data_IF_897433330456
#
_entry.id   IF_897433330456
#
_cell.length_a   1.000
_cell.length_b   1.000
_cell.length_c   1.000
_cell.angle_alpha   90.00
_cell.angle_beta   90.00
_cell.angle_gamma   90.00
#
_symmetry.space_group_name_H-M   'P 1'
#
loop_
_entity.id
_entity.type
_entity.pdbx_description
1 polymer ?
#
# COMPACT_ATOMS: atom_id res chain seq x y z
N UNK A 1 -15.14 24.78 -2.07
CA UNK A 1 -14.19 24.26 -3.06
C UNK A 1 -12.71 24.13 -3.62
N UNK A 2 -12.84 25.04 -4.43
CA UNK A 2 -11.81 25.44 -5.40
C UNK A 2 -10.62 25.93 -4.33
N UNK A 3 -11.34 26.98 -3.52
CA UNK A 3 -10.46 27.59 -2.75
C UNK A 3 -9.89 26.82 -1.85
N UNK A 4 -10.57 25.61 -1.26
CA UNK A 4 -10.40 24.67 0.06
C UNK A 4 -9.14 23.76 -0.57
N UNK A 5 -9.35 23.06 -1.93
CA UNK A 5 -8.59 22.62 -2.48
C UNK A 5 -7.13 23.37 -2.89
N UNK A 6 -7.27 24.85 -3.30
CA UNK A 6 -5.60 25.38 -3.26
C UNK A 6 -5.29 25.05 -1.86
N UNK A 7 -5.98 25.70 -1.40
CA UNK A 7 -5.33 25.93 1.01
C UNK A 7 -4.39 24.19 0.84
N UNK A 8 -5.20 23.51 0.47
CA UNK A 8 -5.03 21.80 0.82
C UNK A 8 -3.63 21.59 -0.14
N UNK A 9 -3.44 21.96 -1.04
CA UNK A 9 -2.36 22.39 -2.05
C UNK A 9 -1.40 23.09 -0.96
N UNK A 10 -1.36 24.04 -0.51
CA UNK A 10 -0.06 24.68 0.25
C UNK A 10 0.25 23.89 1.52
N UNK A 11 -1.19 23.35 1.90
CA UNK A 11 -0.93 22.80 3.15
C UNK A 11 0.02 21.58 2.87
N UNK A 12 -0.31 20.73 1.83
CA UNK A 12 0.61 19.72 1.66
C UNK A 12 2.43 19.77 1.84
N UNK A 13 2.39 21.02 1.02
CA UNK A 13 3.94 21.31 1.22
C UNK A 13 4.74 21.23 2.69
N UNK A 14 4.46 22.47 3.08
CA UNK A 14 4.78 22.25 4.60
C UNK A 14 4.97 21.02 5.25
N UNK A 15 3.96 20.25 5.56
CA UNK A 15 3.92 18.75 5.84
C UNK A 15 4.46 17.74 5.26
N UNK A 16 4.77 17.86 3.38
CA UNK A 16 5.30 16.84 3.30
C UNK A 16 6.99 17.46 3.49
N UNK A 17 7.42 18.91 3.69
CA UNK A 17 8.64 19.17 4.38
C UNK A 17 9.16 18.25 5.43
N UNK A 18 7.85 18.77 6.31
CA UNK A 18 8.08 17.97 7.46
C UNK A 18 8.34 17.13 7.66
N UNK A 19 8.15 15.66 7.03
CA UNK A 19 8.13 14.12 6.80
C UNK A 19 9.24 14.16 6.28
N UNK A 20 10.04 14.80 5.21
CA UNK A 20 11.61 14.48 4.54
C UNK A 20 12.40 14.97 5.74
N UNK A 21 11.88 15.75 6.54
CA UNK A 21 12.90 16.61 7.34
C UNK A 21 13.08 15.32 8.84
N UNK A 22 11.73 14.78 9.43
CA UNK A 22 12.11 13.97 9.88
C UNK A 22 12.63 12.86 9.17
N UNK A 23 12.19 11.95 8.69
CA UNK A 23 13.13 11.58 7.63
C UNK A 23 14.73 11.30 7.60
N UNK A 24 15.13 12.34 6.95
CA UNK A 24 16.34 12.83 7.10
C UNK A 24 17.16 12.96 8.21
N UNK A 25 16.39 13.64 9.58
CA UNK A 25 16.54 13.47 10.87
C UNK A 25 16.56 12.45 11.19
N UNK A 26 16.31 11.24 11.26
CA UNK A 26 15.76 9.97 12.27
C UNK A 26 17.55 9.25 11.10
N UNK A 27 17.90 9.25 10.09
CA UNK A 27 18.97 8.97 9.55
C UNK A 27 19.90 9.43 9.79
N UNK A 28 20.22 11.07 10.21
CA UNK A 28 21.62 11.68 10.70
C UNK A 28 21.51 10.81 11.87
N UNK A 29 20.74 10.68 12.78
CA UNK A 29 20.96 10.38 14.23
C UNK A 29 21.33 8.77 14.50
N UNK A 30 20.81 7.73 13.26
CA UNK A 30 21.06 6.36 13.32
C UNK A 30 22.54 5.94 13.11
N UNK A 31 23.25 4.89 14.35
CA UNK A 31 24.34 5.02 14.39
C UNK A 31 24.93 4.02 13.21
N UNK A 32 26.34 4.47 12.73
CA UNK A 32 26.74 4.73 11.36
C UNK A 32 26.72 4.86 10.24
N UNK A 33 27.39 4.83 9.46
CA UNK A 33 26.92 5.77 7.98
C UNK A 33 27.36 4.38 6.61
N UNK A 34 25.99 5.07 5.35
CA UNK A 34 26.54 4.85 4.21
C UNK A 34 27.41 3.98 3.80
N UNK A 35 29.02 4.53 4.12
CA UNK A 35 29.98 4.03 3.94
C UNK A 35 30.63 2.50 4.93
N UNK A 36 30.15 2.46 6.18
CA UNK A 36 30.27 1.51 7.01
C UNK A 36 30.09 0.30 6.49
N UNK A 37 29.09 -0.40 5.21
CA UNK A 37 28.32 -0.94 4.77
C UNK A 37 29.27 -1.43 3.25
N UNK A 38 30.00 -0.37 2.69
CA UNK A 38 30.77 -0.52 1.88
C UNK A 38 32.29 -0.63 2.29
N UNK A 39 32.58 -0.54 3.43
CA UNK A 39 34.01 -1.15 3.95
C UNK A 39 34.04 -2.68 3.46
N UNK A 40 35.24 -2.67 2.46
CA UNK A 40 36.12 -3.95 3.25
C UNK A 40 37.16 -4.29 3.75
N UNK A 41 37.50 -5.60 4.06
CA UNK A 41 38.44 -5.87 5.10
C UNK A 41 39.96 -5.26 4.22
N UNK A 42 39.96 -4.65 3.15
CA UNK A 42 41.32 -4.50 2.65
C UNK A 42 41.50 -2.45 2.31
N UNK A 43 39.82 -1.94 2.34
CA UNK A 43 40.02 -0.37 2.34
C UNK A 43 41.22 0.21 3.50
N UNK A 44 41.39 0.88 3.00
CA UNK A 44 42.65 1.71 3.85
C UNK A 44 41.93 3.02 4.15
N UNK A 45 42.47 3.30 5.27
CA UNK A 45 41.58 4.79 5.91
C UNK A 45 41.39 5.93 5.16
N UNK A 46 42.42 6.11 3.85
CA UNK A 46 42.36 7.21 3.11
C UNK A 46 41.64 7.16 1.99
N UNK A 47 41.31 5.52 1.47
CA UNK A 47 39.79 5.47 0.78
C UNK A 47 38.97 5.43 1.26
N UNK A 48 38.67 5.39 2.40
CA UNK A 48 37.63 5.58 3.22
C UNK A 48 36.90 6.78 3.38
N UNK A 49 38.13 8.16 3.94
CA UNK A 49 38.04 9.28 3.81
C UNK A 49 37.78 10.06 2.51
N UNK A 50 38.30 9.77 1.42
CA UNK A 50 37.50 9.95 -0.16
C UNK A 50 36.56 9.40 -0.08
N UNK A 51 36.04 8.59 0.22
CA UNK A 51 34.30 7.34 -0.19
C UNK A 51 33.40 8.56 0.82
N UNK A 52 33.83 9.38 1.71
CA UNK A 52 32.84 9.89 2.61
C UNK A 52 32.50 11.34 2.34
N UNK A 53 34.00 12.10 1.39
CA UNK A 53 33.86 13.12 0.87
C UNK A 53 32.81 12.66 -0.09
N UNK A 54 32.91 11.77 -1.26
CA UNK A 54 32.40 11.76 -1.94
C UNK A 54 31.17 11.65 -2.02
N UNK A 55 30.64 11.33 -0.87
CA UNK A 55 28.97 11.09 0.12
C UNK A 55 28.40 12.23 0.14
N UNK A 56 29.91 13.40 0.31
CA UNK A 56 28.94 14.50 0.83
C UNK A 56 29.42 14.22 2.40
N UNK A 57 29.54 13.20 3.58
CA UNK A 57 29.34 12.97 4.64
C UNK A 57 30.13 14.45 5.89
N UNK A 58 31.04 14.95 4.85
CA UNK A 58 31.91 15.94 5.55
C UNK A 58 31.15 17.11 5.69
N UNK A 59 29.83 17.50 5.21
CA UNK A 59 29.09 18.10 4.65
C UNK A 59 28.26 18.59 6.08
N UNK A 60 28.10 19.88 6.82
CA UNK A 60 26.55 19.49 7.42
C UNK A 60 25.90 18.96 7.20
N UNK A 61 24.52 18.42 8.21
CA UNK A 61 23.33 17.50 7.64
C UNK A 61 22.83 18.93 7.15
N UNK A 62 22.25 19.84 7.69
CA UNK A 62 21.26 20.87 7.53
C UNK A 62 21.64 21.27 5.81
N UNK A 63 22.95 21.55 5.36
CA UNK A 63 23.10 21.57 4.16
C UNK A 63 22.95 20.97 3.31
N UNK A 64 23.10 19.35 3.37
CA UNK A 64 22.73 17.94 2.74
C UNK A 64 21.50 17.99 2.82
N UNK A 65 20.67 18.78 3.98
CA UNK A 65 19.33 18.29 3.67
C UNK A 65 18.34 19.08 2.85
N UNK A 66 19.08 20.83 2.48
CA UNK A 66 18.83 21.76 1.54
C UNK A 66 19.06 21.59 0.67
N UNK A 67 20.54 21.02 -0.11
CA UNK A 67 20.75 20.67 -1.45
C UNK A 67 19.51 19.41 -1.88
N UNK A 68 19.75 18.17 -0.85
CA UNK A 68 18.39 17.16 -1.05
C UNK A 68 17.44 17.82 -1.45
N UNK A 69 16.50 18.74 -1.21
CA UNK A 69 15.20 19.20 -1.24
C UNK A 69 15.55 20.18 -2.57
N UNK A 70 16.35 21.06 -3.13
CA UNK A 70 16.37 21.38 -4.28
C UNK A 70 16.84 20.24 -5.56
N UNK A 71 17.62 19.23 -5.17
CA UNK A 71 17.44 18.20 -6.26
C UNK A 71 16.26 17.50 -6.38
N UNK A 72 15.53 17.18 -5.27
CA UNK A 72 14.42 16.34 -5.55
C UNK A 72 13.15 16.94 -6.15
N UNK A 73 13.07 18.82 -6.18
CA UNK A 73 12.19 19.73 -6.33
C UNK A 73 12.86 19.30 -8.22
N UNK A 74 13.98 18.98 -8.51
CA UNK A 74 14.51 19.31 -10.09
C UNK A 74 13.94 17.74 -10.39
N UNK A 75 14.06 16.69 -9.70
CA UNK A 75 13.46 15.48 -9.96
C UNK A 75 14.29 14.69 -9.73
N UNK A 76 15.41 15.04 -9.63
CA UNK A 76 16.60 14.16 -8.78
C UNK A 76 16.33 13.44 -7.74
N UNK A 77 16.22 12.60 -7.00
CA UNK A 77 15.93 11.93 -5.58
C UNK A 77 17.66 11.27 -5.22
N UNK A 78 19.03 11.34 -5.93
CA UNK A 78 19.41 10.80 -5.50
C UNK A 78 19.95 9.33 -6.38
N UNK A 79 21.29 9.03 -6.03
CA UNK A 79 21.40 7.83 -6.67
C UNK A 79 21.80 6.56 -5.92
N UNK A 80 21.35 4.95 -6.56
CA UNK A 80 21.43 3.87 -5.38
C UNK A 80 22.73 3.37 -5.36
N UNK A 81 23.54 3.48 -4.10
CA UNK A 81 24.81 2.90 -3.92
C UNK A 81 24.34 1.41 -4.66
N UNK A 82 23.88 0.44 -3.86
CA UNK A 82 23.41 -0.66 -3.82
C UNK A 82 23.00 -0.97 -5.85
N UNK A 83 22.27 -0.59 -6.50
CA UNK A 83 21.80 -0.64 -7.43
C UNK A 83 22.16 0.00 -9.06
N UNK A 84 23.10 0.87 -8.61
CA UNK A 84 24.32 1.60 -9.08
C UNK A 84 23.55 2.72 -10.06
N UNK A 85 22.10 2.95 -10.21
CA UNK A 85 21.45 3.93 -10.82
C UNK A 85 21.00 4.95 -10.28
N UNK A 86 19.82 5.74 -11.13
CA UNK A 86 19.44 7.00 -10.41
C UNK A 86 17.86 6.25 -9.40
N UNK A 87 17.74 6.88 -8.07
CA UNK A 87 16.94 6.29 -6.75
C UNK A 87 15.11 6.07 -8.05
N UNK A 88 15.13 7.45 -8.86
CA UNK A 88 13.60 7.15 -9.46
C UNK A 88 13.30 6.31 -10.58
N UNK A 89 14.86 5.56 -10.92
CA UNK A 89 14.79 4.51 -12.21
C UNK A 89 14.96 3.07 -11.37
N UNK A 90 15.24 3.59 -9.98
CA UNK A 90 15.10 2.02 -8.93
C UNK A 90 13.88 2.01 -9.33
N UNK A 91 12.96 3.06 -8.46
CA UNK A 91 11.56 3.49 -8.17
C UNK A 91 10.47 2.62 -9.21
N UNK A 92 11.23 3.23 -10.21
CA UNK A 92 10.06 2.79 -11.64
C UNK A 92 10.10 1.44 -11.73
N UNK A 93 11.00 1.00 -11.74
CA UNK A 93 11.26 -0.92 -12.10
C UNK A 93 11.04 -1.84 -11.46
N UNK A 94 10.69 -1.17 -9.88
CA UNK A 94 10.22 -2.12 -8.99
C UNK A 94 8.65 -1.37 -8.81
N UNK A 95 8.19 -0.70 -9.09
CA UNK A 95 7.14 -0.52 -8.73
C UNK A 95 5.57 -1.28 -9.33
N UNK A 96 5.91 -1.98 -11.04
CA UNK A 96 5.27 -2.27 -11.64
C UNK A 96 5.01 -3.72 -10.77
N UNK A 97 5.65 -4.37 -10.31
CA UNK A 97 4.90 -5.56 -9.46
C UNK A 97 3.97 -5.40 -7.98
N UNK A 98 4.78 -4.49 -7.66
CA UNK A 98 4.19 -4.01 -6.88
C UNK A 98 2.71 -3.74 -6.75
N UNK A 99 2.62 -2.66 -7.90
CA UNK A 99 1.43 -2.30 -8.50
C UNK A 99 -0.11 -2.93 -8.92
N UNK A 100 0.59 -4.48 -9.10
CA UNK A 100 0.02 -5.56 -9.88
C UNK A 100 -0.55 -6.35 -9.17
N UNK A 101 0.61 -6.66 -7.80
CA UNK A 101 -0.04 -7.55 -6.56
C UNK A 101 -0.94 -6.53 -6.19
N UNK A 102 -1.14 -5.44 -5.34
CA UNK A 102 -1.62 -4.60 -4.85
C UNK A 102 -3.26 -4.28 -5.21
N UNK A 103 -3.07 -4.15 -6.47
CA UNK A 103 -4.55 -3.54 -6.91
C UNK A 103 -5.51 -5.17 -7.59
N UNK A 104 -4.48 -6.30 -7.89
CA UNK A 104 -5.44 -7.87 -8.31
C UNK A 104 -6.15 -7.97 -6.45
N UNK A 105 -4.97 -7.44 -5.63
CA UNK A 105 -5.45 -7.98 -4.15
C UNK A 105 -7.05 -6.72 -3.53
N UNK A 106 -6.40 -5.49 -3.96
CA UNK A 106 -7.54 -4.73 -3.79
C UNK A 106 -8.88 -5.16 -4.77
N UNK A 107 -9.01 -5.41 -5.65
CA UNK A 107 -10.31 -5.87 -6.47
C UNK A 107 -10.48 -7.11 -6.15
N UNK A 108 -10.01 -7.97 -5.74
CA UNK A 108 -10.52 -9.34 -5.28
C UNK A 108 -11.25 -8.69 -3.48
N UNK A 109 -10.57 -8.07 -3.18
CA UNK A 109 -10.82 -7.44 -1.46
C UNK A 109 -12.11 -6.60 -1.44
N UNK A 110 -12.27 -6.24 -2.74
CA UNK A 110 -13.79 -5.49 -2.85
C UNK A 110 -14.54 -6.23 -3.29
N UNK A 111 -14.29 -7.43 -4.44
CA UNK A 111 -15.20 -8.08 -5.16
C UNK A 111 -15.46 -8.78 -3.93
N UNK A 112 -14.91 -9.16 -3.05
CA UNK A 112 -15.99 -10.13 -2.00
C UNK A 112 -15.95 -9.54 -0.66
N UNK A 113 -15.20 -8.97 -0.32
CA UNK A 113 -15.42 -7.91 1.21
C UNK A 113 -16.70 -7.22 1.27
N UNK A 114 -16.97 -6.18 0.25
CA UNK A 114 -18.56 -5.77 -0.13
C UNK A 114 -19.54 -6.44 0.14
N UNK A 115 -19.66 -7.35 -0.74
CA UNK A 115 -20.78 -8.03 -1.13
C UNK A 115 -21.31 -8.92 0.20
N UNK A 116 -19.86 -9.57 0.82
CA UNK A 116 -20.11 -10.07 2.28
C UNK A 116 -20.47 -9.11 3.05
N UNK A 117 -20.35 -8.20 3.05
CA UNK A 117 -20.80 -7.02 4.27
C UNK A 117 -22.13 -6.61 4.57
N UNK A 118 -22.46 -6.02 2.85
CA UNK A 118 -23.73 -6.15 2.56
C UNK A 118 -24.78 -7.23 3.25
N UNK A 119 -24.42 -8.47 2.72
CA UNK A 119 -25.12 -9.65 3.01
C UNK A 119 -24.99 -9.86 4.49
N UNK A 120 -24.26 -9.79 4.73
CA UNK A 120 -23.83 -9.83 6.51
C UNK A 120 -24.56 -9.05 7.78
N UNK A 121 -25.00 -7.35 6.68
CA UNK A 121 -25.62 -6.59 7.67
C UNK A 121 -27.32 -6.52 7.03
N UNK A 122 -27.67 -7.21 5.91
CA UNK A 122 -28.72 -7.09 5.49
C UNK A 122 -29.61 -8.64 6.09
N UNK A 123 -28.65 -9.70 6.87
CA UNK A 123 -29.02 -11.03 7.29
C UNK A 123 -28.65 -10.88 9.36
N UNK A 124 -28.80 -9.43 9.56
CA UNK A 124 -28.24 -9.37 10.77
C UNK A 124 -28.89 -10.65 11.89
N UNK A 125 -27.25 -10.77 12.92
CA UNK A 125 -27.84 -12.23 13.40
C UNK A 125 -28.33 -13.72 12.68
N UNK A 126 -28.16 -13.70 11.53
CA UNK A 126 -28.47 -15.10 11.16
C UNK A 126 -27.11 -15.86 10.94
N UNK A 127 -27.16 -17.32 10.78
CA UNK A 127 -26.03 -18.24 10.97
C UNK A 127 -25.14 -17.61 9.87
N UNK A 128 -25.21 -16.98 8.49
CA UNK A 128 -24.82 -16.57 7.55
C UNK A 128 -23.70 -15.04 8.08
N UNK A 129 -24.65 -14.25 8.98
CA UNK A 129 -23.69 -13.27 9.39
C UNK A 129 -22.87 -13.61 10.61
N UNK A 130 -23.13 -14.78 11.36
CA UNK A 130 -22.22 -14.98 12.04
C UNK A 130 -20.69 -15.55 12.05
N UNK A 131 -21.12 -16.55 10.70
CA UNK A 131 -20.42 -16.52 9.66
C UNK A 131 -19.43 -16.46 9.11
N UNK A 132 -19.34 -15.01 8.21
CA UNK A 132 -18.91 -14.10 7.68
C UNK A 132 -18.15 -13.47 9.38
N UNK A 133 -18.66 -13.12 10.05
CA UNK A 133 -18.23 -12.34 11.06
C UNK A 133 -16.72 -13.11 11.94
N UNK A 134 -17.13 -14.04 11.86
CA UNK A 134 -16.62 -15.33 12.85
C UNK A 134 -15.19 -15.40 11.49
N UNK A 135 -15.28 -15.60 9.94
CA UNK A 135 -14.09 -16.00 8.87
C UNK A 135 -13.51 -14.64 8.74
N UNK A 136 -14.46 -13.39 9.37
CA UNK A 136 -13.28 -12.22 8.79
C UNK A 136 -12.65 -11.61 10.38
N UNK A 137 -13.14 -12.28 11.67
CA UNK A 137 -12.48 -12.26 12.96
C UNK A 137 -10.81 -12.85 12.65
N UNK A 138 -11.28 -14.20 11.85
CA UNK A 138 -10.10 -15.14 11.49
C UNK A 138 -9.08 -14.54 10.90
N UNK A 139 -9.74 -13.76 9.82
CA UNK A 139 -8.66 -13.57 8.46
C UNK A 139 -7.84 -11.57 9.06
N UNK A 140 -8.52 -11.02 10.22
CA UNK A 140 -7.29 -9.77 10.77
C UNK A 140 -6.63 -10.60 11.84
N UNK A 141 -7.07 -11.38 12.49
CA UNK A 141 -6.71 -12.05 13.32
C UNK A 141 -5.44 -13.11 13.31
N UNK A 142 -5.08 -13.34 12.24
CA UNK A 142 -4.03 -14.42 11.69
C UNK A 142 -2.88 -13.53 11.24
N UNK A 143 -1.40 -12.95 11.67
CA UNK A 143 -0.32 -12.37 11.31
C UNK A 143 -0.50 -13.03 9.24
N UNK A 144 0.07 -11.89 8.64
CA UNK A 144 -0.06 -12.32 7.26
C UNK A 144 1.48 -12.77 6.56
N UNK A 145 2.22 -13.06 7.72
CA UNK A 145 3.69 -13.43 7.42
C UNK A 145 3.59 -14.99 7.77
N UNK A 146 2.80 -15.15 8.70
CA UNK A 146 2.36 -16.46 9.26
C UNK A 146 1.44 -17.53 8.19
N UNK A 147 0.51 -16.75 8.03
CA UNK A 147 -0.45 -17.00 6.63
C UNK A 147 -0.10 -17.76 5.55
N UNK A 148 1.17 -16.18 5.31
CA UNK A 148 1.83 -16.88 4.02
C UNK A 148 2.34 -18.17 3.83
N UNK A 149 3.30 -18.50 4.87
CA UNK A 149 3.86 -19.23 5.01
C UNK A 149 3.56 -20.56 5.00
N UNK A 150 2.24 -20.37 5.68
CA UNK A 150 1.15 -21.88 5.50
C UNK A 150 0.91 -21.94 4.35
N UNK A 151 0.76 -21.11 3.04
CA UNK A 151 0.21 -21.61 1.92
C UNK A 151 1.08 -21.55 1.18
N UNK A 152 2.87 -21.32 1.32
CA UNK A 152 3.63 -21.91 0.92
C UNK A 152 3.87 -23.31 1.20
N UNK A 153 3.94 -23.27 2.09
CA UNK A 153 3.90 -25.15 3.00
C UNK A 153 2.74 -26.33 2.23
N UNK A 154 1.78 -25.69 2.23
CA UNK A 154 0.51 -26.37 1.83
C UNK A 154 0.77 -26.27 0.28
N UNK A 155 0.88 -25.49 -0.21
CA UNK A 155 0.63 -25.50 -1.56
C UNK A 155 1.30 -25.78 -2.47
N UNK A 156 2.75 -25.05 -2.41
CA UNK A 156 4.21 -24.83 -2.93
C UNK A 156 4.62 -25.70 -2.45
N UNK A 157 5.12 -26.51 -1.64
CA UNK A 157 6.21 -27.34 -0.47
C UNK A 157 5.84 -28.56 -0.86
N UNK A 158 3.98 -28.92 -0.40
CA UNK A 158 3.52 -30.08 0.00
C UNK A 158 2.76 -30.27 -1.35
N UNK A 159 2.13 -29.78 -2.04
CA UNK A 159 1.46 -30.00 -2.93
C UNK A 159 1.95 -29.54 -4.40
N UNK A 160 2.60 -28.72 -4.31
CA UNK A 160 3.56 -28.62 -5.52
C UNK A 160 2.64 -27.58 -6.16
N UNK A 161 1.57 -27.10 -6.42
CA UNK A 161 0.48 -26.82 -7.49
C UNK A 161 1.06 -25.17 -7.61
N UNK A 162 1.67 -24.58 -6.52
CA UNK A 162 2.29 -22.85 -6.80
C UNK A 162 3.46 -22.79 -6.68
N UNK A 163 4.13 -21.87 -7.56
CA UNK A 163 5.21 -21.27 -7.13
C UNK A 163 5.99 -21.16 -6.03
N UNK A 164 7.23 -21.23 -5.45
CA UNK A 164 7.10 -20.64 -4.69
C UNK A 164 7.89 -19.32 -4.14
N UNK A 165 8.93 -18.74 -5.13
CA UNK A 165 9.73 -17.47 -5.35
C UNK A 165 9.20 -16.88 -6.72
N UNK A 166 9.36 -15.83 -6.67
CA UNK A 166 9.62 -14.41 -7.97
C UNK A 166 7.98 -14.41 -8.43
N UNK A 167 8.10 -13.25 -9.35
CA UNK A 167 7.07 -13.12 -10.46
C UNK A 167 6.81 -13.95 -11.30
N UNK A 168 7.94 -14.60 -12.27
CA UNK A 168 7.81 -15.13 -13.29
C UNK A 168 8.89 -16.66 -12.84
N UNK A 169 8.38 -17.75 -14.01
CA UNK A 169 9.66 -18.68 -13.98
C UNK A 169 10.60 -18.54 -15.08
N UNK A 170 11.80 -18.51 -14.33
CA UNK A 170 13.17 -18.33 -15.44
C UNK A 170 13.27 -19.26 -16.78
N UNK A 171 12.69 -20.39 -16.53
CA UNK A 171 12.84 -21.09 -17.16
C UNK A 171 11.64 -21.48 -18.68
N UNK A 172 11.07 -20.49 -18.39
CA UNK A 172 9.33 -19.87 -19.61
C UNK A 172 10.37 -19.42 -20.82
N UNK A 173 10.25 -20.56 -21.93
CA UNK A 173 11.05 -19.68 -23.20
C UNK A 173 9.68 -19.71 -24.37
N UNK A 174 8.49 -18.93 -23.81
CA UNK A 174 7.56 -18.41 -24.46
C UNK A 174 8.31 -17.30 -24.38
N UNK A 175 7.40 -16.50 -25.60
CA UNK A 175 7.37 -15.04 -25.97
C UNK A 175 5.64 -14.73 -26.39
N UNK A 176 4.95 -15.22 -26.11
CA UNK A 176 3.74 -15.39 -26.33
C UNK A 176 3.00 -14.37 -25.09
N UNK A 177 2.72 -13.17 -24.94
CA UNK A 177 2.23 -12.20 -24.35
C UNK A 177 1.02 -13.26 -23.17
N UNK A 178 -0.09 -14.73 -23.68
CA UNK A 178 -0.75 -15.06 -22.69
C UNK A 178 0.03 -16.21 -22.10
N UNK A 179 0.88 -16.93 -22.60
CA UNK A 179 1.86 -17.73 -21.66
C UNK A 179 2.26 -16.69 -20.11
N UNK A 180 3.10 -15.57 -20.91
CA UNK A 180 3.88 -15.10 -19.70
C UNK A 180 2.51 -14.16 -18.54
N UNK A 181 1.43 -13.80 -19.11
CA UNK A 181 0.59 -13.69 -18.24
C UNK A 181 -0.11 -14.33 -17.57
N UNK A 182 -0.13 -15.97 -18.15
CA UNK A 182 -0.86 -16.78 -17.45
C UNK A 182 0.15 -17.37 -16.04
N UNK A 183 1.37 -17.14 -16.69
CA UNK A 183 2.83 -17.45 -15.94
C UNK A 183 2.52 -16.13 -14.44
N UNK A 184 2.49 -15.58 -14.60
CA UNK A 184 2.50 -13.94 -13.76
C UNK A 184 1.41 -13.99 -12.82
N UNK A 185 0.54 -14.75 -13.46
CA UNK A 185 -0.80 -14.65 -12.64
C UNK A 185 -0.73 -15.99 -11.63
N UNK A 186 -0.20 -17.02 -11.86
CA UNK A 186 -0.29 -18.10 -11.41
C UNK A 186 0.71 -18.09 -10.29
N UNK A 187 2.12 -16.95 -10.21
CA UNK A 187 2.78 -16.75 -9.09
C UNK A 187 2.24 -15.40 -8.61
N UNK A 188 0.97 -15.22 -8.52
CA UNK A 188 0.41 -13.66 -8.02
C UNK A 188 -0.54 -14.76 -7.02
N UNK A 189 -0.98 -15.90 -7.29
CA UNK A 189 -2.62 -16.02 -6.70
C UNK A 189 -2.09 -16.30 -5.02
N UNK A 190 -0.64 -16.93 -4.46
CA UNK A 190 -0.53 -17.13 -3.21
C UNK A 190 -0.13 -15.73 -2.40
N UNK A 191 0.49 -14.59 -3.02
CA UNK A 191 0.50 -13.98 -2.59
C UNK A 191 -0.71 -12.60 -2.30
N UNK A 192 -1.55 -12.90 -3.27
CA UNK A 192 -2.48 -12.02 -3.90
C UNK A 192 -3.41 -12.78 -2.59
N UNK A 193 -3.58 -13.94 -1.98
CA UNK A 193 -4.36 -14.41 -1.09
C UNK A 193 -4.25 -14.00 0.31
N UNK A 194 -2.72 -13.85 0.43
CA UNK A 194 -2.29 -13.42 2.03
C UNK A 194 -2.83 -11.64 2.19
N UNK A 195 -2.65 -11.04 0.94
CA UNK A 195 -2.89 -9.99 1.05
C UNK A 195 -4.46 -9.28 1.19
N UNK A 196 -5.78 -9.77 0.34
CA UNK A 196 -6.59 -10.48 0.60
C UNK A 196 -7.06 -10.62 2.06
N UNK A 197 -6.89 -11.53 2.67
CA UNK A 197 -7.36 -11.86 4.05
C UNK A 197 -7.72 -10.69 4.89
N UNK A 198 -6.83 -10.00 5.11
CA UNK A 198 -6.56 -9.05 5.69
C UNK A 198 -7.66 -7.77 5.54
N UNK A 199 -7.33 -7.64 4.16
CA UNK A 199 -8.46 -6.41 3.24
C UNK A 199 -9.55 -6.97 3.13
N UNK A 200 -10.01 -8.20 2.93
CA UNK A 200 -10.88 -8.57 2.61
C UNK A 200 -12.29 -8.84 3.90
N UNK A 201 -10.83 -9.01 5.21
CA UNK A 201 -12.28 -8.76 6.20
C UNK A 201 -12.44 -7.39 6.68
N UNK A 202 -11.31 -6.23 6.57
CA UNK A 202 -11.44 -4.74 6.59
C UNK A 202 -13.07 -4.43 5.70
N UNK A 203 -13.14 -4.51 4.45
CA UNK A 203 -14.25 -4.64 3.76
C UNK A 203 -15.47 -4.91 4.27
N UNK A 204 -15.38 -5.98 4.71
CA UNK A 204 -16.48 -6.70 5.17
C UNK A 204 -17.10 -5.88 6.40
N UNK A 205 -16.46 -6.14 7.24
CA UNK A 205 -16.51 -5.50 8.69
C UNK A 205 -16.81 -4.27 8.11
N UNK A 206 -16.46 -3.01 8.19
CA UNK A 206 -16.63 -1.65 7.77
C UNK A 206 -18.11 -1.40 7.04
N UNK A 207 -18.03 -2.26 5.82
CA UNK A 207 -19.41 -2.12 4.95
C UNK A 207 -20.96 -2.26 5.83
N UNK A 208 -20.41 -3.42 6.68
CA UNK A 208 -21.24 -4.34 7.77
C UNK A 208 -21.81 -3.29 8.54
N UNK A 209 -20.76 -2.52 9.34
CA UNK A 209 -21.31 -1.69 10.38
C UNK A 209 -21.85 -0.54 10.10
N UNK A 210 -21.33 0.36 8.25
CA UNK A 210 -22.08 1.16 8.32
C UNK A 210 -23.82 0.71 7.62
N UNK A 211 -23.69 -0.49 6.71
CA UNK A 211 -24.81 -0.61 6.61
C UNK A 211 -26.09 -1.34 7.52
N UNK A 212 -25.59 -1.39 9.20
CA UNK A 212 -26.23 -1.59 10.27
C UNK A 212 -26.64 -0.29 10.37
N UNK A 213 -25.99 0.60 10.49
CA UNK A 213 -26.48 2.27 10.78
C UNK A 213 -27.35 2.85 9.99
N UNK A 214 -27.29 2.34 8.67
CA UNK A 214 -27.78 2.81 7.93
C UNK A 214 -29.56 1.96 7.74
N UNK A 215 -29.77 0.81 7.87
CA UNK A 215 -30.99 0.24 7.68
C UNK A 215 -31.76 0.47 8.58
N UNK A 216 -31.09 0.84 9.88
CA UNK A 216 -32.26 1.55 11.06
C UNK A 216 -33.16 2.79 10.92
N UNK A 217 -32.68 3.06 9.89
CA UNK A 217 -32.70 4.81 9.42
C UNK A 217 -34.12 5.09 9.16
N UNK A 218 -35.32 6.51 9.66
CA UNK A 218 -36.55 6.90 9.06
C UNK A 218 -36.26 6.32 7.67
N UNK A 219 -35.93 7.33 7.00
CA UNK A 219 -36.25 6.95 5.77
C UNK A 219 -36.35 5.66 5.02
N UNK A 220 -35.47 4.71 5.46
CA UNK A 220 -35.33 2.65 4.89
C UNK A 220 -36.61 2.62 5.35
N UNK A 221 -37.29 2.89 6.77
CA UNK A 221 -39.05 2.65 7.11
C UNK A 221 -39.71 2.57 5.97
N UNK A 222 -39.71 4.34 5.62
CA UNK A 222 -40.65 4.84 4.66
C UNK A 222 -40.30 4.25 4.01
N UNK A 223 -39.47 3.75 3.09
CA UNK A 223 -39.29 2.95 1.77
C UNK A 223 -39.94 1.55 1.93
N UNK A 224 -39.77 1.09 3.12
CA UNK A 224 -40.82 -0.14 3.09
C UNK A 224 -42.07 -0.49 3.22
N UNK A 225 -42.54 0.85 4.36
CA UNK A 225 -43.85 1.25 3.91
C UNK A 225 -44.44 1.83 2.81
N UNK A 226 -43.61 2.11 1.97
CA UNK A 226 -43.83 2.36 0.35
C UNK A 226 -44.27 1.06 -0.22
N UNK A 227 -44.00 -0.42 0.30
CA UNK A 227 -44.18 -1.48 -0.62
C UNK A 227 -42.37 -1.90 -1.57
N UNK A 228 -41.77 -0.98 -1.19
CA UNK A 228 -40.50 -1.27 -2.01
C UNK A 228 -39.67 -2.56 -1.49
N UNK A 229 -39.34 -3.42 -2.76
CA UNK A 229 -38.42 -4.61 -2.75
C UNK A 229 -37.25 -4.70 -1.70
N UNK A 230 -36.96 -5.48 -0.59
CA UNK A 230 -35.97 -4.96 0.01
C UNK A 230 -34.57 -5.57 -0.52
N UNK A 231 -34.65 -6.06 -2.00
CA UNK A 231 -33.05 -5.86 -2.37
C UNK A 231 -32.92 -4.28 -2.74
N UNK A 232 -34.05 -3.63 -3.33
CA UNK A 232 -34.16 -2.37 -3.66
C UNK A 232 -33.99 -1.37 -2.99
N UNK A 233 -34.26 -1.59 -1.41
CA UNK A 233 -33.81 -0.77 -0.48
C UNK A 233 -32.50 -1.30 0.51
N UNK A 234 -32.04 -2.35 -0.01
CA UNK A 234 -30.51 -2.72 0.21
C UNK A 234 -29.79 -2.27 -0.46
N UNK A 235 -29.69 -2.08 -1.32
CA UNK A 235 -28.72 -1.92 -2.55
C UNK A 235 -28.62 -0.27 -3.07
N UNK A 236 -29.80 -0.09 -3.11
CA UNK A 236 -30.17 1.28 -4.12
C UNK A 236 -30.07 2.58 -2.36
N UNK A 237 -31.33 2.61 -1.79
CA UNK A 237 -31.36 3.28 -0.40
C UNK A 237 -30.07 2.96 0.63
N UNK A 238 -29.65 1.84 1.27
CA UNK A 238 -28.70 1.60 2.26
C UNK A 238 -27.50 1.50 1.63
N UNK A 239 -27.02 0.92 1.00
CA UNK A 239 -25.49 1.09 0.50
C UNK A 239 -24.89 2.30 0.08
N UNK A 240 -25.93 2.77 -1.04
CA UNK A 240 -25.74 4.02 -1.09
C UNK A 240 -25.44 5.31 -0.15
N UNK A 241 -25.98 5.00 1.15
CA UNK A 241 -25.78 6.51 1.79
C UNK A 241 -24.87 5.40 2.89
N UNK A 242 -24.62 4.19 3.34
CA UNK A 242 -23.39 3.60 3.96
C UNK A 242 -22.07 3.40 3.24
N UNK A 243 -21.86 4.43 1.79
CA UNK A 243 -20.65 4.12 0.94
C UNK A 243 -19.08 5.29 1.87
N UNK A 244 -19.93 5.45 2.86
CA UNK A 244 -18.45 7.05 3.07
C UNK A 244 -17.75 5.87 3.72
N UNK A 245 -17.63 5.27 4.80
CA UNK A 245 -16.20 4.45 5.10
C UNK A 245 -15.56 3.78 4.26
N UNK A 246 -16.56 3.46 3.14
CA UNK A 246 -15.64 2.90 1.92
C UNK A 246 -14.49 3.19 1.30
N UNK A 247 -15.40 4.57 0.79
CA UNK A 247 -13.87 5.90 0.19
C UNK A 247 -13.53 5.99 1.25
N UNK A 248 -13.27 5.92 2.25
CA UNK A 248 -12.33 6.50 3.64
C UNK A 248 -11.10 5.43 3.42
N UNK A 249 -11.59 4.01 3.51
CA UNK A 249 -10.78 3.32 3.00
C UNK A 249 -9.97 2.54 1.73
N UNK A 250 -10.81 3.16 0.70
CA UNK A 250 -10.42 2.86 -0.71
C UNK A 250 -8.86 4.68 -0.89
N UNK A 251 -9.24 5.28 0.04
CA UNK A 251 -8.65 6.92 -0.14
C UNK A 251 -6.89 5.97 -0.01
N UNK A 252 -7.43 5.28 1.83
CA UNK A 252 -6.09 4.90 1.70
C UNK A 252 -5.20 3.78 1.31
N UNK A 253 -6.18 3.04 -0.03
CA UNK A 253 -5.22 2.12 -0.75
C UNK A 253 -4.34 2.39 -2.04
N UNK A 254 -4.85 4.10 -2.12
CA UNK A 254 -4.01 4.89 -3.05
C UNK A 254 -2.34 5.00 -2.79
N UNK A 255 -1.97 5.25 -1.65
CA UNK A 255 -0.60 5.28 -1.02
C UNK A 255 -0.09 3.63 -1.08
N UNK A 256 -1.08 2.39 -0.55
CA UNK A 256 -0.57 1.36 0.16
C UNK A 256 -0.31 0.39 -1.84
N UNK A 257 -1.56 0.97 -2.27
CA UNK A 257 -0.62 0.61 -3.86
C UNK A 257 0.54 0.32 -4.74
N UNK A 258 1.43 1.40 -3.87
CA UNK A 258 2.83 1.42 -4.24
C UNK A 258 3.49 1.48 -3.01
N UNK A 259 3.19 1.63 -2.05
CA UNK A 259 4.13 1.11 -0.37
C UNK A 259 4.98 -0.08 -0.47
N UNK A 260 4.49 -1.33 -1.33
CA UNK A 260 5.45 -2.19 -0.90
C UNK A 260 4.29 -3.21 -0.05
N UNK A 261 3.59 -4.39 -0.52
CA UNK A 261 3.58 -5.12 0.55
C UNK A 261 4.63 -6.16 0.90
N UNK A 262 5.60 -5.27 2.24
CA UNK A 262 7.16 -5.60 2.42
C UNK A 262 7.10 -7.07 2.59
N UNK A 263 6.36 -7.50 3.38
CA UNK A 263 6.27 -8.75 4.38
C UNK A 263 5.86 -9.94 3.23
N UNK A 264 4.53 -9.64 2.68
CA UNK A 264 4.34 -10.22 1.49
C UNK A 264 5.44 -10.43 0.45
N UNK A 265 5.92 -9.56 -0.34
CA UNK A 265 7.41 -9.47 -1.52
C UNK A 265 8.13 -10.21 -0.98
N UNK A 266 8.67 -9.76 0.54
CA UNK A 266 9.71 -10.81 0.93
C UNK A 266 9.51 -11.97 1.23
N UNK A 267 8.77 -12.63 1.63
CA UNK A 267 8.40 -14.11 1.88
C UNK A 267 8.46 -14.73 0.27
N UNK A 268 7.56 -14.00 -0.31
CA UNK A 268 7.50 -14.95 -1.62
C UNK A 268 8.69 -14.16 -2.85
N UNK A 269 9.43 -13.82 -2.52
CA UNK A 269 10.42 -12.64 -3.44
C UNK A 269 10.14 -12.34 -4.36
N UNK A 270 9.40 -11.71 -4.32
CA UNK A 270 8.48 -10.62 -5.49
C UNK A 270 9.61 -9.67 -5.75
N UNK A 271 9.81 -8.99 -7.14
CA UNK A 271 10.78 -7.65 -7.02
C UNK A 271 10.07 -6.36 -7.49
N UNK A 272 9.51 -6.52 -6.09
CA UNK A 272 8.45 -5.30 -5.72
C UNK A 272 9.18 -3.99 -4.75
N UNK A 273 8.75 -2.83 -4.51
CA UNK A 273 9.03 -1.63 -3.73
C UNK A 273 9.02 -1.90 -2.14
N UNK A 274 8.28 -2.63 -1.65
CA UNK A 274 8.50 -3.26 -0.46
C UNK A 274 9.67 -4.32 0.02
N UNK A 275 10.00 -5.16 -0.83
CA UNK A 275 11.14 -6.15 -0.86
C UNK A 275 12.42 -4.75 -1.20
N UNK A 276 12.40 -4.29 -2.06
CA UNK A 276 13.78 -3.90 -2.03
C UNK A 276 14.07 -2.42 -1.27
N UNK A 277 12.90 -2.16 -0.38
CA UNK A 277 13.01 -1.41 1.03
C UNK A 277 13.68 -1.64 2.17
N UNK A 278 13.19 -2.67 2.19
CA UNK A 278 13.77 -3.59 3.31
C UNK A 278 15.23 -3.71 2.62
N UNK A 279 15.73 -4.32 1.89
CA UNK A 279 16.90 -4.49 1.49
C UNK A 279 18.18 -2.97 1.55
N UNK A 280 17.13 -1.72 0.80
CA UNK A 280 17.81 -0.90 1.18
C UNK A 280 17.85 -0.51 2.92
N UNK A 281 17.66 -0.92 3.76
CA UNK A 281 17.30 -0.14 4.68
C UNK A 281 18.59 -1.43 5.69
N UNK A 282 18.88 -2.56 5.56
CA UNK A 282 19.82 -3.20 5.29
C UNK A 282 21.26 -2.73 5.35
N UNK A 283 21.19 -2.34 4.11
CA UNK A 283 22.28 -2.31 3.33
C UNK A 283 22.25 -0.73 3.48
N UNK A 284 22.02 0.40 4.14
CA UNK A 284 21.82 1.93 4.76
C UNK A 284 22.03 2.54 3.54
N UNK A 285 21.44 1.94 2.42
CA UNK A 285 21.32 2.90 0.99
C UNK A 285 20.21 3.91 1.15
N UNK A 286 20.88 5.10 2.32
CA UNK A 286 19.82 5.94 2.61
C UNK A 286 18.80 7.42 1.39
N UNK A 287 19.82 7.29 -0.01
CA UNK A 287 19.33 7.84 -1.30
C UNK A 287 17.47 7.13 -1.39
N UNK A 288 17.95 5.53 -1.75
CA UNK A 288 17.15 4.87 -1.94
C UNK A 288 15.96 4.88 -1.29
N UNK A 289 16.33 4.39 0.46
CA UNK A 289 14.72 5.13 1.41
C UNK A 289 14.34 6.09 1.40
N UNK A 290 15.04 7.30 1.16
CA UNK A 290 14.38 9.06 1.32
C UNK A 290 13.24 8.57 -0.26
N UNK A 291 13.92 8.35 -0.88
CA UNK A 291 12.82 8.32 -2.51
C UNK A 291 11.98 7.44 -2.37
N UNK A 292 11.89 6.72 -1.79
CA UNK A 292 11.09 5.57 -1.74
C UNK A 292 10.06 6.08 -0.67
N UNK A 293 10.15 6.63 0.85
CA UNK A 293 9.30 7.22 1.56
C UNK A 293 8.75 8.59 1.15
N UNK A 294 9.55 9.39 0.26
CA UNK A 294 9.32 10.57 -0.54
C UNK A 294 7.97 10.56 -1.22
N UNK A 295 8.62 9.37 -2.36
CA UNK A 295 6.61 9.10 -3.17
C UNK A 295 6.27 8.54 -2.18
N UNK A 296 5.62 7.81 -1.12
CA UNK A 296 4.82 7.20 -0.10
C UNK A 296 4.48 8.83 0.77
N UNK A 297 4.89 9.91 0.96
CA UNK A 297 4.59 10.90 1.53
C UNK A 297 3.77 11.44 0.40
N UNK A 298 4.39 11.95 -0.49
CA UNK A 298 3.36 11.92 -1.83
C UNK A 298 1.87 11.96 -2.10
N UNK A 299 1.99 10.33 -2.18
CA UNK A 299 0.84 9.63 -2.36
C UNK A 299 -0.21 9.55 -1.37
N UNK A 300 0.36 9.28 0.33
CA UNK A 300 -0.43 9.98 1.15
C UNK A 300 -1.23 10.88 1.20
N UNK A 301 -0.48 11.91 0.94
CA UNK A 301 -1.17 13.76 0.77
C UNK A 301 -2.08 13.68 -0.31
N UNK A 302 -1.80 13.39 -1.23
CA UNK A 302 -2.75 13.04 -2.70
C UNK A 302 -3.73 12.66 -2.21
N UNK A 303 -3.87 11.08 -1.76
CA UNK A 303 -4.77 10.36 -1.22
C UNK A 303 -5.78 11.11 0.02
N UNK A 304 -5.29 11.67 0.87
CA UNK A 304 -5.82 12.88 1.93
C UNK A 304 -7.07 13.55 1.14
N UNK A 305 -6.06 14.26 -0.08
CA UNK A 305 -6.81 15.16 -0.62
C UNK A 305 -8.01 14.72 -1.58
N UNK A 306 -7.95 13.80 -2.09
CA UNK A 306 -8.74 12.88 -3.04
C UNK A 306 -9.89 12.36 -1.76
N UNK A 307 -9.58 12.09 -0.44
CA UNK A 307 -10.78 11.33 0.32
C UNK A 307 -11.62 12.76 0.53
N UNK A 308 -10.99 14.12 1.07
CA UNK A 308 -11.62 15.46 1.32
C UNK A 308 -12.68 15.97 0.14
N UNK A 309 -12.35 15.33 -1.42
CA UNK A 309 -13.10 15.68 -2.62
C UNK A 309 -14.24 14.76 -2.41
N UNK A 310 -14.02 13.20 -2.40
CA UNK A 310 -14.99 12.29 -2.27
C UNK A 310 -16.02 12.60 -1.29
N UNK A 311 -15.64 13.14 0.11
CA UNK A 311 -16.56 13.28 0.89
C UNK A 311 -17.30 14.58 0.46
N UNK A 312 -16.96 15.45 -0.05
CA UNK A 312 -17.62 16.39 -0.82
C UNK A 312 -18.84 15.66 -1.54
N UNK A 313 -18.26 15.14 -2.32
CA UNK A 313 -18.52 14.64 -3.79
C UNK A 313 -20.02 13.54 -2.86
N UNK A 314 -19.79 12.83 -2.13
CA UNK A 314 -20.79 11.87 -1.68
C UNK A 314 -22.24 12.47 -0.73
N UNK A 315 -21.49 13.61 0.09
CA UNK A 315 -22.29 14.11 1.25
C UNK A 315 -22.36 15.72 1.01
N UNK A 316 -23.36 15.87 0.44
CA UNK A 316 -23.15 17.78 0.08
C UNK A 316 -23.53 18.98 0.82
N UNK A 317 -23.92 17.74 2.33
CA UNK A 317 -23.60 18.92 3.79
C UNK A 317 -22.64 19.07 3.76
N UNK A 318 -20.94 18.32 3.48
CA UNK A 318 -19.80 18.73 3.50
C UNK A 318 -19.61 20.17 2.65
N UNK A 319 -19.60 20.93 3.74
CA UNK A 319 -19.39 22.59 2.70
C UNK A 319 -18.07 22.73 3.51
N UNK A 320 -17.26 22.52 2.66
CA UNK A 320 -15.64 23.33 2.46
C UNK A 320 -15.79 24.33 1.57
N UNK A 321 -16.06 25.63 3.23
CA UNK A 321 -15.64 27.07 3.10
C UNK A 321 -14.38 27.45 2.86
#
# INVERSE_FOLDING_TARGET
MRNYILRRIVQIIPVFLGIIFILFFIFEQAPGTPVSNMMHPRMTPEQKAELEEKLGLDIPWYKRFINYIKEAAQGNLGYSNTHKKPVAEVIKDYSGPTLLLASVSLIISISVGIPAGIVSAAKQYSITDNLLTVVSLIGISIPSFFFGLLLLKAFAVDIQLFPLFGLKDPLLMSDNIFDKTKDVAWHLVLPSIVLCLNSTASFMRYTRSSMLEVINQDYIRTARAKGLKEKTIIYRHAFRNGMLPIITLLSFWIPLLLSGAVVTESIFSLPGLGKISVEAAMARNYPLILGINSMLAILTLISSLVADILYAAADPRIRYD
#
